data_IF_459042508889
#
_entry.id   IF_459042508889
#
_cell.length_a   1.000
_cell.length_b   1.000
_cell.length_c   1.000
_cell.angle_alpha   90.00
_cell.angle_beta   90.00
_cell.angle_gamma   90.00
#
_symmetry.space_group_name_H-M   'P 1'
#
loop_
_entity.id
_entity.type
_entity.pdbx_description
1 polymer ?
#
# COMPACT_ATOMS: atom_id res chain seq x y z
N UNK A 1 -6.77 7.94 -3.23
CA UNK A 1 -6.44 7.65 -1.88
C UNK A 1 -4.98 8.21 -2.17
N UNK A 2 -4.54 9.65 -1.43
CA UNK A 2 -2.84 10.12 -1.77
C UNK A 2 -1.89 9.40 -0.98
N UNK A 3 -0.79 9.52 -0.76
CA UNK A 3 0.48 9.43 0.17
C UNK A 3 -0.20 10.32 1.13
N UNK A 4 -0.58 11.63 0.98
CA UNK A 4 -0.77 12.29 2.49
C UNK A 4 -2.27 11.41 3.36
N UNK A 5 -2.80 10.69 2.35
CA UNK A 5 -3.79 10.16 3.34
C UNK A 5 -3.49 8.81 4.14
N UNK A 6 -2.28 8.57 3.72
CA UNK A 6 -1.22 7.06 4.10
C UNK A 6 0.22 7.50 4.67
N UNK A 7 0.42 8.34 4.66
CA UNK A 7 1.73 8.66 5.20
C UNK A 7 1.53 8.35 7.06
N UNK A 8 2.58 7.65 7.68
CA UNK A 8 2.81 6.96 8.45
C UNK A 8 2.74 8.04 9.62
N UNK A 9 3.76 9.01 9.15
CA UNK A 9 4.02 9.94 10.09
C UNK A 9 2.94 10.96 10.54
N UNK A 10 1.57 10.94 9.97
CA UNK A 10 0.48 12.10 9.96
C UNK A 10 -0.69 10.64 10.98
N UNK A 11 -0.40 9.47 11.40
CA UNK A 11 -0.58 8.98 11.91
C UNK A 11 -0.55 7.99 12.84
N UNK A 12 -0.45 8.70 14.03
CA UNK A 12 0.12 7.59 15.30
C UNK A 12 -0.41 6.26 15.07
N UNK A 13 0.24 5.12 15.43
CA UNK A 13 -0.56 4.01 15.64
C UNK A 13 0.57 2.93 16.63
N UNK A 14 -0.28 2.24 17.65
CA UNK A 14 0.50 1.70 18.43
C UNK A 14 -0.01 -0.21 18.29
N UNK A 15 0.60 -0.81 17.79
CA UNK A 15 0.69 -2.17 17.37
C UNK A 15 0.24 -3.16 18.69
N UNK A 16 0.64 -2.86 19.78
CA UNK A 16 0.19 -3.33 20.53
C UNK A 16 -1.10 -3.01 20.83
N UNK A 17 -1.99 -2.20 21.17
CA UNK A 17 -3.37 -1.99 21.04
C UNK A 17 -4.41 -2.52 19.50
N UNK A 18 -3.66 -2.73 18.76
CA UNK A 18 -4.22 -3.32 17.52
C UNK A 18 -5.39 -4.56 17.49
N UNK A 19 -5.15 -5.15 18.36
CA UNK A 19 -5.54 -6.45 18.36
C UNK A 19 -7.17 -6.29 19.01
N UNK A 20 -6.99 -5.33 20.18
CA UNK A 20 -8.03 -4.88 21.19
C UNK A 20 -8.78 -4.07 20.36
N UNK A 21 -8.54 -3.20 19.41
CA UNK A 21 -9.23 -2.26 18.69
C UNK A 21 -9.78 -2.98 17.57
N UNK A 22 -9.40 -3.64 17.23
CA UNK A 22 -9.79 -4.45 16.07
C UNK A 22 -10.75 -5.59 16.37
N UNK A 23 -10.64 -6.18 17.46
CA UNK A 23 -11.91 -7.20 18.10
C UNK A 23 -12.77 -6.28 18.56
N UNK A 24 -12.95 -5.16 19.25
CA UNK A 24 -14.25 -4.15 19.09
C UNK A 24 -14.46 -3.72 17.57
N UNK A 25 -13.87 -3.38 16.73
CA UNK A 25 -14.75 -2.84 15.61
C UNK A 25 -15.46 -4.60 14.74
N UNK A 26 -14.56 -5.42 15.08
CA UNK A 26 -15.28 -6.96 14.40
C UNK A 26 -16.68 -7.11 14.73
N UNK A 27 -16.95 -7.23 16.41
CA UNK A 27 -17.77 -7.27 17.00
C UNK A 27 -18.53 -5.67 17.01
N UNK A 28 -18.63 -5.29 16.63
CA UNK A 28 -19.21 -3.67 16.75
C UNK A 28 -20.71 -4.03 15.69
N UNK A 29 -21.55 -3.32 15.54
CA UNK A 29 -22.49 -3.77 14.84
C UNK A 29 -22.22 -2.92 13.41
N UNK A 30 -23.06 -3.73 12.35
CA UNK A 30 -23.06 -2.71 10.92
C UNK A 30 -24.31 -1.69 10.99
N UNK A 31 -23.48 -0.60 10.48
CA UNK A 31 -25.01 0.15 10.35
C UNK A 31 -26.11 0.15 9.51
N UNK A 32 -26.13 -0.86 8.40
CA UNK A 32 -26.88 -1.40 7.56
C UNK A 32 -27.54 -2.60 8.29
N UNK A 33 -26.79 -3.12 8.70
CA UNK A 33 -27.43 -4.98 8.62
C UNK A 33 -27.87 -5.10 10.22
N UNK A 34 -26.97 -4.40 10.62
CA UNK A 34 -27.20 -4.68 12.27
C UNK A 34 -26.43 -5.67 12.84
N UNK A 35 -25.83 -6.53 11.83
CA UNK A 35 -25.11 -7.62 12.07
C UNK A 35 -23.51 -6.85 12.60
N UNK A 36 -22.75 -8.21 13.34
CA UNK A 36 -21.25 -7.50 13.66
C UNK A 36 -20.28 -7.80 12.26
N UNK A 37 -19.73 -6.49 12.65
CA UNK A 37 -19.19 -5.98 11.03
C UNK A 37 -18.29 -7.23 9.99
N UNK A 38 -17.56 -7.85 11.34
CA UNK A 38 -16.47 -9.32 11.25
C UNK A 38 -17.51 -10.29 10.30
N UNK A 39 -18.63 -10.54 10.63
CA UNK A 39 -19.40 -11.46 10.08
C UNK A 39 -20.06 -10.85 9.02
N UNK A 40 -20.38 -9.62 8.55
CA UNK A 40 -20.96 -9.16 7.49
C UNK A 40 -20.46 -9.14 6.40
N UNK A 41 -19.28 -7.92 6.60
CA UNK A 41 -18.17 -7.95 5.21
C UNK A 41 -17.14 -7.32 5.55
N UNK A 42 -16.16 -7.80 4.76
CA UNK A 42 -14.72 -6.84 4.90
C UNK A 42 -14.85 -5.60 4.73
N UNK A 43 -15.54 -4.94 3.62
CA UNK A 43 -16.06 -3.56 3.58
C UNK A 43 -16.04 -2.77 4.82
N UNK A 44 -16.81 -3.36 5.70
CA UNK A 44 -17.61 -2.98 6.89
C UNK A 44 -16.87 -2.80 8.14
N UNK A 45 -15.66 -3.96 8.27
CA UNK A 45 -14.81 -4.04 9.02
C UNK A 45 -13.43 -2.54 8.50
N UNK A 46 -13.36 -2.93 7.33
CA UNK A 46 -12.39 -1.50 6.67
C UNK A 46 -13.12 -0.37 7.04
N UNK A 47 -14.22 -0.29 6.87
CA UNK A 47 -15.28 1.46 7.23
C UNK A 47 -14.89 1.73 8.69
N UNK A 48 -15.29 0.47 9.80
CA UNK A 48 -14.81 0.32 11.09
C UNK A 48 -13.42 0.88 11.42
N UNK A 49 -12.58 0.17 10.90
CA UNK A 49 -10.97 0.43 11.46
C UNK A 49 -10.71 1.59 10.82
N UNK A 50 -11.66 2.63 10.00
CA UNK A 50 -10.97 3.63 9.18
C UNK A 50 -12.26 4.62 9.74
N UNK A 51 -12.93 4.19 10.54
CA UNK A 51 -13.36 5.55 11.36
C UNK A 51 -12.74 5.24 13.08
N UNK A 52 -11.67 4.07 13.09
CA UNK A 52 -11.15 4.52 14.53
C UNK A 52 -9.35 5.08 14.42
N UNK A 53 -8.87 5.00 13.24
CA UNK A 53 -7.75 5.27 12.39
C UNK A 53 -7.21 5.61 11.65
N UNK A 54 -8.27 6.62 10.93
CA UNK A 54 -8.68 7.00 9.70
C UNK A 54 -8.07 6.54 8.69
N UNK A 55 -7.88 7.38 7.57
CA UNK A 55 -7.66 6.84 6.32
C UNK A 55 -6.59 5.67 5.55
N UNK A 56 -5.58 5.98 6.14
CA UNK A 56 -4.45 5.17 6.00
C UNK A 56 -4.62 3.67 6.44
N UNK A 57 -5.91 3.46 7.26
CA UNK A 57 -6.64 2.33 8.01
C UNK A 57 -7.91 1.42 7.11
N UNK A 58 -8.32 2.20 5.85
CA UNK A 58 -9.18 1.77 5.12
C UNK A 58 -7.97 1.41 3.79
N UNK A 59 -6.46 1.83 3.33
CA UNK A 59 -6.02 1.46 2.30
C UNK A 59 -5.89 -0.29 2.01
N UNK A 60 -5.72 -0.97 3.19
CA UNK A 60 -5.62 -2.39 2.72
C UNK A 60 -6.57 -3.24 2.07
N UNK A 61 -7.85 -2.47 2.39
CA UNK A 61 -9.47 -3.17 1.55
C UNK A 61 -8.78 -3.44 -0.12
N UNK A 62 -8.00 -2.87 -0.89
CA UNK A 62 -7.83 -3.46 -1.97
C UNK A 62 -6.56 -3.63 -1.81
N UNK A 63 -5.62 -3.56 -0.85
CA UNK A 63 -4.60 -4.51 -1.03
C UNK A 63 -3.82 -5.84 -0.81
N UNK A 64 -5.65 -6.56 -0.63
CA UNK A 64 -5.47 -7.76 0.02
C UNK A 64 -5.83 -8.71 -1.02
N UNK A 65 -5.45 -9.61 -1.34
CA UNK A 65 -5.45 -10.87 -2.63
C UNK A 65 -6.12 -12.13 -1.97
N UNK A 66 -7.18 -12.24 -3.03
CA UNK A 66 -7.95 -13.80 -2.47
C UNK A 66 -6.60 -15.06 -2.59
N UNK A 67 -5.57 -15.42 -3.21
CA UNK A 67 -4.85 -16.25 -3.70
C UNK A 67 -3.72 -16.02 -2.78
N UNK A 68 -2.69 -16.90 -2.81
CA UNK A 68 -1.45 -16.87 -1.73
C UNK A 68 -0.59 -15.99 -3.45
N UNK A 69 -0.82 -16.60 -4.31
CA UNK A 69 0.04 -16.10 -5.96
C UNK A 69 -0.78 -14.86 -6.58
N UNK A 70 -1.80 -13.76 -5.89
CA UNK A 70 -2.41 -12.46 -6.17
C UNK A 70 -1.59 -11.76 -5.63
N UNK A 71 -0.14 -11.18 -5.78
CA UNK A 71 0.82 -10.58 -5.76
C UNK A 71 0.52 -9.16 -5.10
N UNK A 72 -0.40 -9.80 -3.84
CA UNK A 72 -0.62 -7.82 -2.97
C UNK A 72 0.27 -8.02 -1.71
N UNK A 73 0.29 -6.60 -1.24
CA UNK A 73 1.21 -6.67 -0.36
C UNK A 73 0.71 -7.04 1.50
N UNK A 74 -0.43 -7.53 1.28
CA UNK A 74 -0.55 -8.36 2.64
C UNK A 74 -1.05 -9.92 2.34
N UNK A 75 -0.06 -10.38 3.06
CA UNK A 75 0.34 -12.59 2.66
C UNK A 75 -0.48 -12.76 3.98
N UNK A 76 -0.34 -14.46 3.85
CA UNK A 76 -0.25 -15.43 4.76
C UNK A 76 -1.08 -15.00 5.77
N UNK A 77 -2.53 -14.80 5.76
CA UNK A 77 -3.43 -14.75 6.39
C UNK A 77 -3.93 -15.68 7.05
N UNK A 78 -3.88 -15.48 8.54
CA UNK A 78 -4.38 -16.73 9.57
C UNK A 78 -5.57 -17.42 9.15
N UNK A 79 -5.38 -18.94 8.98
CA UNK A 79 -6.56 -20.01 8.83
C UNK A 79 -7.34 -20.63 9.74
N UNK A 80 -8.63 -20.61 9.54
CA UNK A 80 -9.18 -20.49 10.47
C UNK A 80 -9.02 -21.63 11.40
N UNK A 81 -8.51 -21.83 12.90
CA UNK A 81 -8.53 -22.81 13.04
C UNK A 81 -9.51 -23.66 14.81
N UNK A 82 -10.77 -22.66 14.50
CA UNK A 82 -11.39 -23.51 15.74
C UNK A 82 -13.06 -22.49 15.77
N UNK A 83 -13.91 -22.78 16.42
CA UNK A 83 -14.88 -22.47 16.55
C UNK A 83 -15.71 -21.07 16.40
N UNK A 84 -14.80 -20.05 17.04
CA UNK A 84 -15.08 -18.85 17.42
C UNK A 84 -14.77 -17.81 16.28
N UNK A 85 -15.45 -17.59 15.33
CA UNK A 85 -15.62 -16.64 13.99
C UNK A 85 -14.92 -15.76 14.31
N UNK A 86 -15.75 -14.50 15.73
CA UNK A 86 -15.43 -13.80 15.81
C UNK A 86 -13.91 -12.79 16.09
N UNK A 87 -13.33 -14.08 16.67
CA UNK A 87 -12.16 -14.14 17.36
C UNK A 87 -11.04 -14.91 16.55
N UNK A 88 -11.51 -15.04 15.62
CA UNK A 88 -10.99 -15.59 14.41
C UNK A 88 -10.90 -14.28 13.46
N UNK A 89 -12.06 -13.61 12.78
CA UNK A 89 -11.80 -12.02 12.42
C UNK A 89 -10.73 -11.23 12.56
N UNK A 90 -11.30 -11.24 14.20
CA UNK A 90 -10.73 -10.05 15.01
C UNK A 90 -8.98 -10.48 14.88
N UNK A 91 -8.31 -11.48 14.91
CA UNK A 91 -6.42 -12.32 14.32
C UNK A 91 -6.52 -12.00 13.39
N UNK A 92 -7.49 -12.13 11.92
CA UNK A 92 -7.29 -11.93 10.44
C UNK A 92 -6.99 -10.33 10.38
N UNK A 93 -8.04 -9.59 10.98
CA UNK A 93 -8.33 -7.92 10.32
C UNK A 93 -6.71 -7.64 11.09
N UNK A 94 -6.22 -8.22 12.38
CA UNK A 94 -4.96 -7.58 12.88
C UNK A 94 -4.18 -7.83 12.06
N UNK A 95 -3.91 -8.94 11.92
CA UNK A 95 -2.78 -9.27 10.61
C UNK A 95 -2.71 -8.46 9.93
N UNK A 96 -3.82 -8.45 8.95
CA UNK A 96 -4.39 -7.39 7.70
C UNK A 96 -3.80 -6.20 7.89
N UNK A 97 -3.84 -5.62 9.02
CA UNK A 97 -3.71 -3.63 9.76
C UNK A 97 -2.08 -3.94 9.52
N UNK A 98 -1.65 -5.15 10.69
CA UNK A 98 -0.07 -4.78 10.78
C UNK A 98 0.58 -4.71 9.71
N UNK A 99 0.41 -6.02 8.67
CA UNK A 99 1.06 -6.39 7.09
C UNK A 99 0.83 -4.81 6.78
N UNK A 100 -0.11 -3.91 6.64
CA UNK A 100 -0.36 -2.71 5.66
C UNK A 100 0.61 -1.68 6.44
N UNK A 101 0.11 -1.61 7.85
CA UNK A 101 1.28 -0.74 8.39
C UNK A 101 2.62 -0.61 7.72
N UNK A 102 3.16 -2.04 8.05
CA UNK A 102 4.46 -2.23 7.67
C UNK A 102 5.03 -1.97 6.33
N UNK A 103 4.06 -2.37 5.25
CA UNK A 103 4.05 -1.99 4.14
C UNK A 103 4.36 -0.05 3.52
N UNK A 104 3.22 0.47 4.69
CA UNK A 104 3.72 2.34 4.22
C UNK A 104 4.99 2.79 5.01
N UNK A 105 5.16 1.56 6.31
CA UNK A 105 6.93 1.98 7.19
C UNK A 105 7.58 2.37 5.97
N UNK A 106 7.79 0.87 5.91
CA UNK A 106 8.99 0.70 4.18
C UNK A 106 8.75 1.41 3.12
N UNK A 107 7.91 1.90 2.48
CA UNK A 107 7.80 3.11 1.70
C UNK A 107 7.85 4.05 2.00
N UNK A 108 7.35 4.54 3.37
CA UNK A 108 7.84 6.34 4.00
C UNK A 108 9.65 5.87 4.33
N UNK A 109 10.40 5.16 4.64
CA UNK A 109 12.07 4.93 4.69
C UNK A 109 12.45 5.24 3.49
N UNK A 110 12.14 4.55 2.61
CA UNK A 110 12.40 4.61 1.20
C UNK A 110 12.16 6.25 0.30
N UNK A 111 10.77 6.68 1.01
CA UNK A 111 10.55 7.92 0.51
C UNK A 111 11.83 9.60 1.22
N UNK A 112 11.92 8.82 2.58
CA UNK A 112 12.92 9.78 3.06
C UNK A 112 14.07 9.89 2.54
N UNK A 113 14.98 8.12 1.77
CA UNK A 113 16.66 8.09 1.39
C UNK A 113 16.07 9.28 0.33
N UNK A 114 15.50 8.99 -0.53
CA UNK A 114 15.35 9.47 -2.15
C UNK A 114 14.85 10.84 -2.19
N UNK A 115 13.60 10.98 -1.30
CA UNK A 115 12.99 12.92 -1.75
C UNK A 115 13.11 13.49 -0.45
N UNK A 116 14.33 13.74 0.17
CA UNK A 116 14.32 15.00 1.02
C UNK A 116 13.66 15.90 0.70
N UNK A 117 13.52 16.94 1.62
CA UNK A 117 13.16 18.35 1.53
C UNK A 117 14.22 19.59 0.39
N UNK A 118 13.77 19.01 -0.94
CA UNK A 118 14.84 19.62 -1.74
C UNK A 118 13.84 21.26 -2.46
N UNK A 119 14.23 21.85 -2.47
CA UNK A 119 14.08 22.75 -3.53
C UNK A 119 14.01 22.94 -4.99
N UNK A 120 15.56 22.82 -5.01
CA UNK A 120 15.75 22.68 -6.33
C UNK A 120 15.08 21.43 -7.60
N UNK A 121 14.57 21.92 -8.66
CA UNK A 121 13.94 20.91 -9.33
C UNK A 121 14.99 20.22 -10.21
N UNK A 122 16.17 20.44 -10.25
CA UNK A 122 17.55 19.34 -10.82
C UNK A 122 17.35 18.42 -10.44
N UNK A 123 17.18 18.85 -8.90
CA UNK A 123 17.84 17.74 -7.44
C UNK A 123 16.90 16.79 -7.38
N UNK A 124 15.13 17.43 -7.27
CA UNK A 124 14.13 16.84 -7.41
C UNK A 124 14.32 15.43 -8.38
N UNK A 125 14.03 16.10 -9.82
CA UNK A 125 14.65 15.24 -10.73
C UNK A 125 15.14 13.79 -10.82
N UNK A 126 16.64 14.41 -10.22
CA UNK A 126 17.49 13.30 -9.84
C UNK A 126 16.89 12.01 -8.69
N UNK A 127 16.60 12.67 -7.77
CA UNK A 127 16.09 11.92 -6.45
C UNK A 127 14.56 10.84 -6.74
N UNK A 128 13.89 11.48 -8.06
CA UNK A 128 12.94 10.61 -8.44
C UNK A 128 13.16 9.71 -9.42
N UNK A 129 14.38 9.78 -10.18
CA UNK A 129 15.19 9.13 -11.25
C UNK A 129 16.06 7.66 -10.09
N UNK A 130 16.39 8.30 -8.79
CA UNK A 130 17.04 7.27 -8.09
C UNK A 130 16.35 6.70 -7.39
N UNK A 131 15.10 7.19 -6.89
CA UNK A 131 13.97 6.62 -5.96
C UNK A 131 13.25 4.94 -6.34
N UNK A 132 13.30 5.06 -8.19
CA UNK A 132 12.46 4.19 -8.79
C UNK A 132 12.93 3.04 -8.85
N UNK A 133 14.22 2.43 -8.48
CA UNK A 133 14.76 0.88 -8.89
C UNK A 133 14.25 0.49 -7.00
N UNK A 134 14.86 1.29 -5.85
CA UNK A 134 14.88 0.74 -5.05
C UNK A 134 13.41 0.47 -4.45
N UNK A 135 12.26 1.59 -5.05
CA UNK A 135 10.83 1.51 -4.56
C UNK A 135 10.49 -0.57 -5.72
N UNK A 136 10.76 -0.22 -7.34
CA UNK A 136 10.61 -1.51 -7.65
C UNK A 136 10.81 -2.67 -7.21
N UNK A 137 12.19 -2.24 -6.63
CA UNK A 137 12.69 -3.90 -5.73
C UNK A 137 11.82 -4.47 -4.92
N UNK A 138 11.69 -3.54 -3.91
CA UNK A 138 10.40 -3.39 -2.78
C UNK A 138 9.58 -4.11 -2.85
N UNK A 139 8.86 -3.38 -4.04
CA UNK A 139 7.42 -4.00 -4.37
C UNK A 139 7.53 -5.22 -5.35
N UNK A 140 8.82 -5.64 -5.70
CA UNK A 140 8.91 -7.11 -6.18
C UNK A 140 9.19 -8.67 -5.25
N UNK A 141 9.98 -7.69 -4.05
CA UNK A 141 10.44 -8.26 -2.96
C UNK A 141 9.03 -8.75 -2.33
N UNK A 142 8.11 -7.84 -2.00
CA UNK A 142 6.78 -7.74 -1.42
C UNK A 142 5.85 -8.51 -2.06
N UNK A 143 5.45 -8.83 -3.05
CA UNK A 143 4.54 -9.10 -4.17
C UNK A 143 5.21 -10.36 -4.76
N UNK A 144 6.46 -10.75 -4.78
CA UNK A 144 6.45 -11.83 -6.16
C UNK A 144 6.23 -11.50 -7.49
N UNK A 145 6.32 -10.12 -7.68
CA UNK A 145 5.89 -10.22 -9.08
C UNK A 145 4.65 -10.84 -9.57
N UNK A 146 4.01 -11.55 -8.64
CA UNK A 146 2.96 -12.56 -8.81
C UNK A 146 1.37 -11.41 -9.72
N UNK A 147 0.25 -11.77 -9.81
CA UNK A 147 -0.86 -11.08 -10.43
C UNK A 147 -1.09 -9.54 -10.39
N UNK A 148 -1.34 -9.21 -9.01
CA UNK A 148 -1.55 -7.90 -8.73
C UNK A 148 -0.11 -6.64 -8.70
N UNK A 149 0.89 -7.34 -9.07
CA UNK A 149 2.11 -6.33 -8.75
C UNK A 149 2.26 -5.21 -9.61
N UNK A 150 1.77 -5.01 -10.56
CA UNK A 150 1.87 -3.76 -11.36
C UNK A 150 1.06 -2.78 -11.16
N UNK A 151 0.18 -3.21 -10.23
CA UNK A 151 -1.11 -2.13 -9.71
C UNK A 151 -0.25 -1.92 -8.42
N UNK A 152 -0.05 -2.40 -7.40
CA UNK A 152 1.22 -2.15 -6.16
C UNK A 152 2.25 -1.64 -6.39
N UNK A 153 2.87 -1.84 -7.90
CA UNK A 153 3.94 -0.69 -8.36
C UNK A 153 3.46 0.56 -8.92
N UNK A 154 2.78 0.65 -9.57
CA UNK A 154 2.27 1.46 -9.96
C UNK A 154 1.82 2.94 -9.03
N UNK A 155 0.73 2.15 -8.01
CA UNK A 155 0.70 2.71 -7.04
C UNK A 155 1.47 3.54 -5.90
N UNK A 156 2.79 2.55 -5.82
CA UNK A 156 3.79 3.04 -4.62
C UNK A 156 4.67 4.06 -5.42
N UNK A 157 4.65 4.20 -7.31
CA UNK A 157 5.43 5.21 -7.80
C UNK A 157 4.50 6.08 -7.50
N UNK A 158 3.37 6.37 -7.65
CA UNK A 158 2.51 7.46 -7.79
C UNK A 158 2.44 8.27 -6.42
N UNK A 159 2.69 7.30 -5.51
CA UNK A 159 2.84 8.24 -4.01
C UNK A 159 4.45 8.33 -3.78
N UNK A 160 5.25 7.81 -4.51
CA UNK A 160 6.95 8.46 -4.32
C UNK A 160 6.68 9.73 -5.16
N UNK A 161 6.04 9.81 -6.39
CA UNK A 161 5.67 11.30 -7.06
C UNK A 161 5.53 12.30 -6.41
N UNK A 162 4.11 11.77 -5.95
CA UNK A 162 3.02 12.97 -4.89
C UNK A 162 4.28 13.38 -3.68
N UNK A 163 5.25 12.94 -3.37
CA UNK A 163 5.54 13.09 -1.77
C UNK A 163 6.75 14.15 -1.94
N UNK A 164 7.50 14.66 -3.79
CA UNK A 164 8.18 15.01 -4.51
C UNK A 164 7.77 16.20 -4.98
N UNK A 165 6.08 16.49 -5.00
CA UNK A 165 5.75 17.70 -5.20
C UNK A 165 4.79 17.77 -6.34
N UNK A 166 4.64 16.19 -6.94
CA UNK A 166 3.98 15.94 -8.59
C UNK A 166 2.23 16.15 -8.14
N UNK A 167 1.57 16.63 -8.88
CA UNK A 167 0.33 16.42 -8.14
C UNK A 167 -0.23 14.90 -8.64
N UNK A 168 -1.33 14.43 -8.07
CA UNK A 168 -1.61 12.99 -7.83
C UNK A 168 -2.20 12.59 -9.50
N UNK A 169 -2.83 13.34 -10.03
CA UNK A 169 -3.40 12.94 -11.14
C UNK A 169 -1.96 13.24 -12.10
N UNK A 170 -1.22 14.23 -12.56
CA UNK A 170 -0.16 13.67 -12.96
C UNK A 170 0.69 12.69 -12.51
N UNK A 171 1.08 12.53 -11.36
CA UNK A 171 1.84 11.36 -10.90
C UNK A 171 1.50 9.82 -11.60
N UNK A 172 -0.06 9.73 -11.53
CA UNK A 172 -0.85 8.67 -12.12
C UNK A 172 -1.16 8.40 -13.78
N UNK A 173 -0.83 9.74 -14.03
CA UNK A 173 -0.96 9.62 -15.70
C UNK A 173 0.57 9.03 -16.05
N UNK A 174 1.63 9.85 -15.29
CA UNK A 174 2.96 9.49 -15.59
C UNK A 174 3.53 8.18 -15.22
N UNK A 175 2.89 7.26 -14.29
CA UNK A 175 3.34 6.28 -14.03
C UNK A 175 2.57 5.09 -14.54
N UNK A 176 1.22 4.92 -14.91
CA UNK A 176 0.43 4.60 -16.03
C UNK A 176 1.17 4.03 -17.16
N UNK A 177 1.80 5.41 -17.83
CA UNK A 177 2.27 5.43 -18.76
C UNK A 177 3.30 4.11 -19.00
N UNK A 178 4.50 5.05 -17.88
CA UNK A 178 5.90 3.79 -17.93
C UNK A 178 5.98 2.15 -17.40
N UNK A 179 4.60 1.80 -16.09
CA UNK A 179 4.10 0.61 -16.12
C UNK A 179 3.90 -0.17 -17.56
N UNK A 180 3.01 0.63 -17.57
CA UNK A 180 2.19 -0.15 -19.36
C UNK A 180 3.26 -0.55 -20.33
N UNK A 181 4.32 -0.07 -20.57
CA UNK A 181 5.19 0.38 -21.26
C UNK A 181 6.33 -0.43 -21.32
N UNK A 182 6.86 -0.76 -19.44
CA UNK A 182 8.13 -1.34 -19.59
C UNK A 182 7.87 -2.49 -18.43
N UNK A 183 6.63 -2.92 -17.96
CA UNK A 183 6.66 -4.02 -17.07
C UNK A 183 5.35 -4.57 -17.89
N UNK A 184 5.54 -6.17 -17.15
CA UNK A 184 4.45 -7.48 -17.73
C UNK A 184 3.87 -8.02 -16.01
N UNK A 185 2.91 -8.40 -16.20
CA UNK A 185 2.14 -8.50 -15.21
C UNK A 185 3.06 -10.12 -15.23
N UNK A 186 3.26 -11.39 -13.93
CA UNK A 186 3.73 -12.46 -13.89
C UNK A 186 5.10 -12.45 -13.67
N UNK A 187 5.68 -11.10 -14.06
CA UNK A 187 7.67 -11.23 -14.84
C UNK A 187 7.92 -10.40 -13.77
N UNK A 188 8.88 -10.84 -12.95
CA UNK A 188 10.04 -9.67 -12.37
C UNK A 188 10.90 -8.96 -13.67
N UNK A 189 10.57 -7.25 -13.37
CA UNK A 189 11.42 -6.70 -14.38
C UNK A 189 12.87 -6.95 -14.25
N UNK A 190 13.48 -6.91 -15.08
CA UNK A 190 14.68 -7.15 -15.62
C UNK A 190 15.48 -5.48 -15.26
N UNK A 191 16.71 -5.40 -15.36
CA UNK A 191 17.37 -4.57 -14.92
C UNK A 191 16.97 -3.30 -16.44
N UNK A 192 16.99 -3.59 -16.74
CA UNK A 192 17.13 -3.22 -18.41
C UNK A 192 15.84 -2.47 -18.31
N UNK A 193 14.56 -2.98 -17.75
CA UNK A 193 13.50 -2.01 -17.62
C UNK A 193 13.29 -1.66 -16.79
N UNK A 194 13.69 -1.95 -15.77
CA UNK A 194 13.93 -0.72 -14.60
C UNK A 194 14.69 1.11 -14.77
N UNK A 195 15.58 0.59 -15.61
CA UNK A 195 16.59 1.56 -15.87
C UNK A 195 15.58 2.76 -16.77
N UNK A 196 15.09 2.09 -17.71
CA UNK A 196 14.10 2.69 -18.77
C UNK A 196 13.08 3.64 -18.47
N UNK A 197 12.70 2.78 -17.10
CA UNK A 197 11.57 3.24 -15.65
C UNK A 197 12.24 4.72 -15.30
N UNK A 198 13.44 4.32 -14.82
CA UNK A 198 13.80 5.72 -14.10
C UNK A 198 14.41 6.55 -14.96
N UNK A 199 14.58 6.48 -15.96
CA UNK A 199 15.20 7.48 -17.04
C UNK A 199 13.54 8.28 -17.52
N UNK A 200 12.36 7.25 -18.00
CA UNK A 200 11.31 8.49 -17.68
C UNK A 200 10.94 8.97 -16.94
N UNK A 201 10.78 8.64 -15.86
CA UNK A 201 10.50 9.36 -14.62
C UNK A 201 11.32 10.64 -14.06
N UNK A 202 12.78 10.14 -14.69
CA UNK A 202 13.64 11.57 -14.19
C UNK A 202 13.94 12.10 -15.48
N UNK A 203 12.98 12.06 -16.50
CA UNK A 203 12.97 13.29 -17.54
C UNK A 203 11.77 13.87 -17.41
N UNK A 204 10.83 13.45 -16.59
CA UNK A 204 9.33 14.11 -16.35
C UNK A 204 9.78 15.90 -15.76
N UNK A 205 9.31 16.82 -16.51
CA UNK A 205 9.37 18.07 -16.18
C UNK A 205 7.82 18.41 -15.23
N UNK A 206 7.47 18.33 -13.87
CA UNK A 206 6.68 18.20 -13.45
C UNK A 206 6.16 19.94 -13.04
#
# INVERSE_FOLDING_TARGET
>A
MTWQDMDPATHPFDPKQAFDVVRQVVASPDPESGSPRGLWSTNSVARGLAEQYGSWAFGWYGAVGRSPDSGTVVKDLHVNDGDDELQYQARRYTSILLQWREWLEELAVIFSQFAPELDEPDALRRARERGVAPLVTLVVQRTGADELWLGVCAQALTWFLESTGISPAEAEELVDEVVDSEFRSWVSPGEDAVNRARERIGKHEG
#
